data_IF_162662159175
#
_entry.id   IF_162662159175
#
_cell.length_a   1.000
_cell.length_b   1.000
_cell.length_c   1.000
_cell.angle_alpha   90.00
_cell.angle_beta   90.00
_cell.angle_gamma   90.00
#
_symmetry.space_group_name_H-M   'P 1'
#
loop_
_entity.id
_entity.type
_entity.pdbx_description
1 polymer ?
#
# COMPACT_ATOMS: atom_id res chain seq x y z
N UNK A 1 -37.87 11.00 3.54
CA UNK A 1 -37.01 9.56 3.30
C UNK A 1 -35.87 10.62 4.34
N UNK A 2 -35.18 9.53 5.18
CA UNK A 2 -33.74 9.56 5.37
C UNK A 2 -32.74 9.85 4.29
N UNK A 3 -32.01 10.67 4.04
CA UNK A 3 -30.99 10.74 2.80
C UNK A 3 -29.54 10.44 3.58
N UNK A 4 -29.38 9.28 3.15
CA UNK A 4 -28.05 8.68 3.39
C UNK A 4 -27.11 9.48 3.33
N UNK A 5 -25.87 10.06 4.15
CA UNK A 5 -24.44 10.21 3.71
C UNK A 5 -23.57 9.72 4.03
N UNK A 6 -22.12 9.55 3.19
CA UNK A 6 -21.65 8.45 3.33
C UNK A 6 -20.37 8.79 4.34
N UNK A 7 -20.62 9.50 5.14
CA UNK A 7 -19.69 10.49 5.94
C UNK A 7 -20.49 9.64 7.41
N UNK A 8 -22.10 9.97 7.34
CA UNK A 8 -22.59 9.04 8.71
C UNK A 8 -22.40 7.78 8.20
N UNK A 9 -22.86 7.21 7.15
CA UNK A 9 -22.88 5.55 6.49
C UNK A 9 -21.34 5.09 7.29
N UNK A 10 -20.05 5.97 6.87
CA UNK A 10 -19.02 5.15 7.44
C UNK A 10 -18.53 5.22 9.12
N UNK A 11 -18.79 6.52 9.88
CA UNK A 11 -18.84 6.90 11.26
C UNK A 11 -19.37 5.97 11.91
N UNK A 12 -20.68 5.53 11.54
CA UNK A 12 -21.43 4.65 12.05
C UNK A 12 -21.09 2.85 11.86
N UNK A 13 -20.31 2.59 10.76
CA UNK A 13 -19.38 1.61 10.77
C UNK A 13 -18.42 1.20 11.73
N UNK A 14 -18.02 2.27 11.82
CA UNK A 14 -16.48 2.33 12.60
C UNK A 14 -16.69 2.42 14.13
N UNK A 15 -18.01 3.32 14.54
CA UNK A 15 -18.78 3.04 15.79
C UNK A 15 -19.27 1.31 16.02
N UNK A 16 -20.15 0.72 14.76
CA UNK A 16 -20.12 -0.65 15.14
C UNK A 16 -18.80 -1.65 15.41
N UNK A 17 -17.93 -1.33 14.27
CA UNK A 17 -16.66 -2.08 14.30
C UNK A 17 -16.07 -2.09 16.37
N UNK A 18 -15.86 -0.55 16.34
CA UNK A 18 -15.19 -0.36 17.89
C UNK A 18 -16.41 -1.17 18.66
N UNK A 19 -17.75 -0.98 18.76
CA UNK A 19 -18.97 -1.26 20.08
C UNK A 19 -18.65 -3.28 20.07
N UNK A 20 -18.55 -3.58 18.83
CA UNK A 20 -18.90 -5.31 18.46
C UNK A 20 -17.96 -6.16 18.05
N UNK A 21 -16.65 -5.25 17.98
CA UNK A 21 -15.38 -5.95 17.55
C UNK A 21 -15.27 -7.11 16.19
N UNK A 22 -16.18 -6.57 16.04
CA UNK A 22 -16.52 -7.58 13.77
C UNK A 22 -17.25 -6.33 13.19
N UNK A 23 -16.82 -6.53 11.62
CA UNK A 23 -17.50 -5.74 10.52
C UNK A 23 -19.25 -6.25 10.80
N UNK A 24 -19.53 -4.97 10.55
CA UNK A 24 -21.34 -5.24 10.15
C UNK A 24 -21.49 -6.05 9.03
N UNK A 25 -23.12 -7.08 8.57
CA UNK A 25 -23.58 -7.12 7.49
C UNK A 25 -24.33 -6.01 7.51
N UNK A 26 -24.66 -5.87 6.12
CA UNK A 26 -25.18 -4.36 5.83
C UNK A 26 -26.69 -4.35 6.32
N UNK A 27 -27.55 -5.44 6.72
CA UNK A 27 -28.63 -5.09 7.48
C UNK A 27 -28.46 -4.95 9.21
N UNK A 28 -27.23 -5.25 9.06
CA UNK A 28 -26.70 -4.53 11.13
C UNK A 28 -26.72 -3.22 10.90
N UNK A 29 -25.68 -2.72 9.89
CA UNK A 29 -25.83 -1.48 9.66
C UNK A 29 -26.81 -0.93 9.49
N UNK A 30 -27.37 -0.99 9.02
CA UNK A 30 -28.77 -0.45 8.21
C UNK A 30 -29.64 -0.38 9.96
N UNK A 31 -30.00 -1.16 10.61
CA UNK A 31 -30.49 -0.95 11.70
C UNK A 31 -29.69 0.19 12.49
N UNK A 32 -28.36 -0.07 12.60
CA UNK A 32 -27.76 0.98 13.65
C UNK A 32 -28.27 2.62 12.50
N UNK A 33 -27.99 2.45 11.20
CA UNK A 33 -28.44 3.77 10.86
C UNK A 33 -29.74 4.05 11.11
N UNK A 34 -31.28 3.27 11.29
CA UNK A 34 -32.47 3.66 11.34
C UNK A 34 -33.06 3.76 10.23
N UNK A 35 -32.79 3.16 9.05
CA UNK A 35 -32.74 2.64 7.48
C UNK A 35 -33.05 1.29 6.99
N UNK A 36 -34.18 1.17 6.11
CA UNK A 36 -34.22 -0.26 5.65
C UNK A 36 -32.96 -0.83 4.92
N UNK A 37 -32.79 -2.08 5.28
CA UNK A 37 -31.63 -2.69 4.35
C UNK A 37 -31.26 -2.89 2.75
N UNK A 38 -32.53 -2.06 2.29
CA UNK A 38 -32.92 -2.44 0.73
C UNK A 38 -32.06 -0.24 0.53
N UNK A 39 -32.86 0.36 1.11
CA UNK A 39 -32.37 1.48 1.31
C UNK A 39 -30.60 1.99 1.62
N UNK A 40 -29.90 1.02 2.03
CA UNK A 40 -28.65 1.40 2.11
C UNK A 40 -27.88 0.37 1.47
N UNK A 41 -28.39 -1.07 0.94
CA UNK A 41 -27.97 -1.97 -0.12
C UNK A 41 -28.23 -0.57 -1.64
N UNK A 42 -29.42 0.39 -1.69
CA UNK A 42 -28.84 1.12 -2.77
C UNK A 42 -28.39 2.14 -2.74
N UNK A 43 -28.41 2.85 -1.57
CA UNK A 43 -26.77 3.61 -1.36
C UNK A 43 -25.68 3.45 -1.86
N UNK A 44 -25.35 2.17 -1.11
CA UNK A 44 -24.00 1.43 -1.24
C UNK A 44 -23.87 0.89 -2.87
N UNK A 45 -24.94 0.81 -3.82
CA UNK A 45 -24.98 0.52 -5.25
C UNK A 45 -24.01 1.74 -5.69
N UNK A 46 -25.21 2.80 -5.83
CA UNK A 46 -24.81 4.32 -6.15
C UNK A 46 -23.53 4.71 -5.66
N UNK A 47 -22.63 4.26 -4.85
CA UNK A 47 -21.44 4.95 -4.12
C UNK A 47 -20.32 3.87 -4.29
N UNK A 48 -20.62 2.48 -5.11
CA UNK A 48 -19.86 1.60 -4.91
C UNK A 48 -18.25 1.65 -5.07
N UNK A 49 -17.33 2.44 -5.19
CA UNK A 49 -16.11 2.76 -5.06
C UNK A 49 -15.68 2.74 -4.21
N UNK A 50 -16.47 3.35 -3.02
CA UNK A 50 -16.09 3.80 -1.59
C UNK A 50 -16.55 2.56 -0.89
N UNK A 51 -16.87 1.64 -1.35
CA UNK A 51 -17.13 0.27 -0.16
C UNK A 51 -16.34 -1.17 -1.02
N UNK A 52 -15.85 -1.97 -0.11
CA UNK A 52 -15.88 -2.72 0.00
C UNK A 52 -16.65 -4.03 0.25
N UNK A 53 -17.03 -4.66 -0.17
CA UNK A 53 -18.15 -5.44 0.28
C UNK A 53 -17.48 -7.32 0.18
N UNK A 54 -18.27 -8.15 0.91
CA UNK A 54 -18.15 -10.08 1.04
C UNK A 54 -19.15 -10.32 0.68
N UNK A 55 -19.67 -11.54 0.38
CA UNK A 55 -21.05 -12.58 0.46
C UNK A 55 -20.30 -13.39 0.95
N UNK A 56 -21.26 -14.12 2.07
CA UNK A 56 -21.47 -15.28 2.57
C UNK A 56 -22.59 -16.20 2.64
N UNK A 57 -22.74 -16.49 3.34
CA UNK A 57 -24.34 -17.80 3.71
C UNK A 57 -24.97 -17.05 4.18
N UNK A 58 -24.38 -16.03 5.25
CA UNK A 58 -25.61 -14.77 6.28
C UNK A 58 -24.98 -13.94 5.55
N UNK A 59 -25.14 -13.63 4.55
CA UNK A 59 -25.49 -12.23 3.41
C UNK A 59 -24.10 -11.54 2.86
N UNK A 60 -24.71 -10.30 2.91
CA UNK A 60 -23.21 -9.13 1.98
C UNK A 60 -23.11 -8.42 3.45
N UNK A 61 -21.87 -8.79 3.92
CA UNK A 61 -21.10 -7.72 5.16
C UNK A 61 -19.76 -6.85 4.09
N UNK A 62 -19.99 -5.63 4.94
CA UNK A 62 -18.98 -4.51 4.55
C UNK A 62 -17.95 -4.76 5.25
N UNK A 63 -16.63 -4.91 4.29
CA UNK A 63 -15.32 -4.90 4.90
C UNK A 63 -14.55 -3.76 5.37
N UNK A 64 -15.09 -2.59 4.41
CA UNK A 64 -14.07 -1.16 4.13
C UNK A 64 -15.25 -0.17 3.73
N UNK A 65 -15.20 1.12 4.23
CA UNK A 65 -15.53 2.70 3.95
C UNK A 65 -14.76 3.76 3.58
N UNK A 66 -14.54 4.03 2.38
CA UNK A 66 -13.56 5.19 1.93
C UNK A 66 -13.94 6.40 1.86
N UNK A 67 -13.77 7.48 2.47
CA UNK A 67 -14.72 8.85 1.80
C UNK A 67 -14.14 9.20 0.85
N UNK A 68 -12.52 9.46 1.21
CA UNK A 68 -11.64 10.00 -0.02
C UNK A 68 -11.27 8.68 -1.31
N UNK A 69 -11.13 8.46 -2.25
CA UNK A 69 -10.84 7.30 -2.84
C UNK A 69 -9.53 7.41 -3.29
N UNK A 70 -8.47 8.54 -2.94
CA UNK A 70 -7.17 8.33 -2.42
C UNK A 70 -6.52 7.40 -1.97
N UNK A 71 -7.64 7.29 -0.76
CA UNK A 71 -7.04 6.15 0.44
C UNK A 71 -7.67 4.46 0.33
N UNK A 72 -8.13 4.33 -1.35
CA UNK A 72 -8.64 2.99 -1.34
C UNK A 72 -7.50 2.49 -2.24
N UNK A 73 -6.65 1.33 -1.85
CA UNK A 73 -5.29 1.22 -2.67
C UNK A 73 -6.15 0.49 -3.51
N UNK A 74 -5.16 0.47 -4.96
CA UNK A 74 -5.31 0.27 -6.40
C UNK A 74 -6.38 1.35 -7.00
N UNK A 75 -7.03 1.93 -6.44
CA UNK A 75 -7.91 3.15 -7.10
C UNK A 75 -7.50 4.21 -7.72
N UNK A 76 -7.56 4.54 -8.75
CA UNK A 76 -7.51 5.68 -9.83
C UNK A 76 -7.14 7.05 -8.96
N UNK A 77 -7.75 7.19 -8.29
CA UNK A 77 -7.34 7.99 -7.09
C UNK A 77 -6.12 8.04 -6.47
N UNK A 78 -6.16 7.06 -6.05
CA UNK A 78 -5.22 6.10 -5.27
C UNK A 78 -3.58 6.40 -5.97
N UNK A 79 -3.77 5.77 -6.94
CA UNK A 79 -2.59 6.25 -7.84
C UNK A 79 -1.77 7.01 -8.50
N UNK A 80 -2.92 7.97 -8.95
CA UNK A 80 -3.02 9.49 -9.21
C UNK A 80 -2.17 10.48 -7.75
N UNK A 81 -2.68 9.77 -6.36
CA UNK A 81 -2.25 11.02 -5.95
C UNK A 81 -0.78 10.60 -5.26
N UNK A 82 -0.72 8.88 -5.29
CA UNK A 82 0.69 8.98 -4.85
C UNK A 82 1.95 9.06 -6.10
N UNK A 83 1.41 8.86 -7.79
CA UNK A 83 1.99 9.39 -8.33
C UNK A 83 2.78 10.34 -8.11
N UNK A 84 2.07 11.76 -7.89
CA UNK A 84 2.24 12.83 -7.36
C UNK A 84 2.85 12.62 -6.38
N UNK A 85 2.53 12.01 -5.15
CA UNK A 85 3.16 12.64 -3.75
C UNK A 85 4.68 11.79 -3.84
N UNK A 86 5.16 10.44 -4.83
CA UNK A 86 6.58 10.12 -4.63
C UNK A 86 7.01 9.77 -5.84
N UNK A 87 6.80 10.79 -6.67
CA UNK A 87 7.64 11.30 -8.16
C UNK A 87 9.07 10.74 -8.34
N UNK A 88 9.54 11.71 -6.96
CA UNK A 88 11.02 11.79 -6.72
C UNK A 88 11.24 10.65 -5.71
N UNK A 89 10.61 9.48 -4.88
CA UNK A 89 10.95 9.09 -4.43
C UNK A 89 11.47 7.29 -4.71
N UNK A 90 12.28 6.66 -4.27
CA UNK A 90 12.67 5.62 -4.46
C UNK A 90 12.47 4.31 -2.99
N UNK A 91 11.93 3.17 -3.62
CA UNK A 91 11.38 2.37 -2.19
C UNK A 91 12.41 1.37 -1.91
N UNK A 92 13.37 1.00 -0.93
CA UNK A 92 14.26 0.41 -1.04
C UNK A 92 13.65 -0.59 -0.34
N UNK A 93 14.35 -2.13 -1.08
CA UNK A 93 14.28 -3.41 -0.23
C UNK A 93 15.58 -3.93 0.56
N UNK A 94 15.60 -4.14 1.69
CA UNK A 94 16.68 -4.47 2.85
C UNK A 94 17.01 -5.72 2.37
N UNK A 95 18.19 -6.28 2.62
CA UNK A 95 18.98 -7.58 2.65
C UNK A 95 19.59 -7.60 4.02
N UNK A 96 19.13 -8.15 4.73
CA UNK A 96 19.69 -8.64 6.10
C UNK A 96 20.18 -9.76 6.02
N UNK A 97 21.75 -10.29 6.60
CA UNK A 97 21.93 -11.86 6.55
C UNK A 97 21.49 -12.38 7.44
N UNK A 98 20.68 -13.78 6.93
CA UNK A 98 20.20 -14.75 7.99
C UNK A 98 20.29 -15.20 9.10
N UNK A 99 21.86 -14.82 9.62
CA UNK A 99 22.19 -15.04 10.96
C UNK A 99 22.52 -14.09 11.79
N UNK A 100 21.60 -13.03 11.49
CA UNK A 100 21.72 -12.13 11.68
C UNK A 100 21.12 -10.98 10.82
N UNK A 101 19.78 -10.84 11.69
CA UNK A 101 18.38 -10.39 11.06
C UNK A 101 18.11 -8.71 11.14
N UNK A 102 18.71 -8.53 12.21
CA UNK A 102 18.69 -7.30 12.95
C UNK A 102 19.91 -5.99 12.09
N UNK A 103 20.33 -6.63 11.44
CA UNK A 103 21.66 -5.88 10.54
C UNK A 103 21.12 -5.63 9.28
N UNK A 104 20.81 -4.81 8.77
CA UNK A 104 20.31 -4.68 7.33
C UNK A 104 22.21 -4.70 6.72
N UNK A 105 22.78 -5.29 6.23
CA UNK A 105 23.67 -5.74 5.45
C UNK A 105 24.03 -5.10 4.20
N UNK A 106 22.60 -4.42 3.55
CA UNK A 106 22.90 -3.27 1.72
C UNK A 106 20.99 -3.45 1.93
N UNK A 107 20.97 -2.21 0.63
CA UNK A 107 20.10 -2.01 0.13
C UNK A 107 19.87 -2.27 -1.13
N UNK A 108 18.47 -2.37 -2.08
CA UNK A 108 18.40 -2.97 -3.26
C UNK A 108 17.43 -1.93 -3.99
N UNK A 109 17.06 -1.75 -4.96
CA UNK A 109 15.94 -1.30 -5.89
C UNK A 109 15.88 -2.39 -6.98
N UNK A 110 14.10 -2.63 -6.63
CA UNK A 110 13.71 -3.72 -7.37
C UNK A 110 12.87 -2.96 -8.20
N UNK A 111 12.22 -3.27 -9.37
CA UNK A 111 11.36 -2.80 -10.10
C UNK A 111 9.50 -3.10 -10.01
N UNK A 112 8.75 -2.57 -9.12
CA UNK A 112 7.49 -3.35 -8.55
C UNK A 112 6.80 -3.94 -9.78
N UNK A 113 6.59 -5.06 -9.49
CA UNK A 113 5.19 -5.88 -9.83
C UNK A 113 3.98 -5.64 -10.12
N UNK A 114 3.48 -6.50 -10.85
CA UNK A 114 1.90 -5.54 -10.91
C UNK A 114 1.40 -6.55 -9.75
N UNK A 115 0.48 -5.57 -8.62
CA UNK A 115 -0.11 -6.15 -7.32
C UNK A 115 -1.42 -5.13 -7.31
N UNK A 116 -2.18 -5.73 -6.03
CA UNK A 116 -3.08 -4.72 -6.00
C UNK A 116 -3.27 -3.37 -5.52
N UNK A 117 -2.47 -2.86 -5.23
CA UNK A 117 -2.28 -1.41 -4.92
C UNK A 117 -1.83 -1.22 -6.10
N UNK A 118 -1.69 -1.28 -7.61
CA UNK A 118 -0.96 -0.70 -8.44
C UNK A 118 0.50 -0.31 -8.32
N UNK A 119 1.59 -0.77 -7.26
CA UNK A 119 2.56 -0.26 -6.99
C UNK A 119 3.41 -0.28 -8.02
N UNK A 120 3.41 -0.85 -8.96
CA UNK A 120 4.38 -0.83 -10.54
C UNK A 120 3.92 0.52 -11.19
N UNK A 121 2.82 1.36 -10.73
CA UNK A 121 2.27 2.62 -11.51
C UNK A 121 2.65 4.23 -11.06
N UNK A 122 3.60 3.69 -9.41
CA UNK A 122 3.57 4.88 -8.85
C UNK A 122 5.29 4.71 -7.69
N UNK A 123 5.19 3.23 -7.42
CA UNK A 123 6.39 3.22 -6.77
C UNK A 123 7.28 3.24 -7.31
N UNK A 124 8.24 1.96 -7.28
CA UNK A 124 9.37 1.72 -8.28
C UNK A 124 9.10 1.21 -9.80
N UNK A 125 8.54 2.63 -10.80
CA UNK A 125 8.15 2.26 -11.89
C UNK A 125 9.62 2.06 -12.97
N UNK A 126 8.83 1.40 -14.03
CA UNK A 126 10.05 1.24 -15.29
C UNK A 126 11.13 2.51 -15.10
N UNK A 127 10.48 3.37 -15.30
CA UNK A 127 11.07 4.75 -15.72
C UNK A 127 11.71 5.02 -14.80
N UNK A 128 11.51 5.07 -13.31
CA UNK A 128 12.27 5.71 -12.19
C UNK A 128 13.80 4.11 -11.85
N UNK A 129 13.18 3.26 -12.43
CA UNK A 129 14.39 2.29 -12.66
C UNK A 129 15.51 2.59 -13.32
N UNK A 130 15.16 2.64 -14.36
CA UNK A 130 15.71 3.23 -15.83
C UNK A 130 16.51 4.71 -15.76
N UNK A 131 16.15 5.59 -14.65
CA UNK A 131 16.76 6.57 -14.36
C UNK A 131 18.01 6.30 -13.20
N UNK A 132 17.73 5.73 -12.79
CA UNK A 132 18.34 5.24 -11.79
C UNK A 132 19.93 4.30 -12.26
N UNK A 133 19.49 3.54 -12.96
CA UNK A 133 19.89 2.14 -13.29
C UNK A 133 22.01 2.26 -13.11
N UNK A 134 22.02 2.98 -13.62
CA UNK A 134 23.73 3.41 -13.70
C UNK A 134 24.47 3.42 -12.07
N UNK A 135 23.10 3.45 -11.11
CA UNK A 135 23.76 3.83 -9.73
C UNK A 135 23.37 2.59 -9.00
N UNK A 136 22.92 1.41 -9.69
CA UNK A 136 22.93 -0.27 -9.66
C UNK A 136 24.16 -1.01 -10.05
N UNK A 137 24.08 -1.63 -9.02
CA UNK A 137 25.71 -2.70 -8.77
C UNK A 137 25.37 -3.99 -8.41
N UNK A 138 25.95 -4.77 -9.56
CA UNK A 138 25.66 -6.41 -8.93
C UNK A 138 26.59 -6.80 -7.86
N UNK A 139 26.25 -7.24 -6.93
CA UNK A 139 26.55 -7.51 -5.64
C UNK A 139 26.41 -9.30 -4.91
N UNK A 140 27.43 -9.68 -4.23
CA UNK A 140 27.38 -10.99 -3.94
C UNK A 140 27.37 -11.32 -2.88
N UNK A 141 26.32 -12.38 -2.14
CA UNK A 141 26.86 -12.87 -0.73
C UNK A 141 26.69 -14.38 -0.76
N UNK A 142 27.72 -14.65 0.34
CA UNK A 142 28.06 -15.94 0.64
C UNK A 142 27.44 -16.74 1.86
N UNK A 143 26.34 -17.42 1.50
CA UNK A 143 25.87 -18.32 2.87
C UNK A 143 25.96 -19.61 2.85
N UNK A 144 27.21 -20.03 3.88
CA UNK A 144 27.87 -21.21 4.04
C UNK A 144 28.59 -21.43 2.68
N UNK A 145 28.34 -22.36 2.04
CA UNK A 145 29.00 -22.80 0.52
C UNK A 145 28.13 -22.57 -1.07
N UNK A 146 27.10 -21.78 -0.23
CA UNK A 146 26.09 -21.06 -1.92
C UNK A 146 26.63 -19.81 -1.97
N UNK A 147 26.78 -19.54 -3.29
CA UNK A 147 26.99 -17.69 -3.03
C UNK A 147 25.00 -17.51 -4.09
N UNK A 148 24.79 -16.32 -3.61
CA UNK A 148 23.83 -15.49 -4.16
C UNK A 148 24.07 -14.17 -4.69
N UNK A 149 23.55 -13.54 -5.67
CA UNK A 149 23.71 -12.91 -6.59
C UNK A 149 22.95 -12.09 -7.10
N UNK A 150 23.04 -10.13 -6.48
CA UNK A 150 22.04 -9.30 -6.57
C UNK A 150 22.34 -8.41 -7.67
N UNK A 151 21.32 -8.31 -9.11
CA UNK A 151 21.77 -7.42 -9.44
C UNK A 151 20.90 -6.15 -9.67
N UNK A 152 20.60 -5.90 -8.52
CA UNK A 152 19.79 -5.14 -8.30
C UNK A 152 20.43 -4.07 -6.66
N UNK A 153 21.56 -4.11 -6.33
CA UNK A 153 22.11 -3.75 -5.07
C UNK A 153 22.41 -2.20 -5.68
N UNK A 154 22.02 -1.07 -4.57
CA UNK A 154 22.60 0.06 -4.66
C UNK A 154 23.44 0.38 -3.27
N UNK A 155 24.91 1.07 -3.25
CA UNK A 155 25.32 1.39 -2.71
C UNK A 155 25.20 2.38 -2.13
N UNK A 156 25.71 2.15 -0.52
CA UNK A 156 25.05 3.60 -0.27
C UNK A 156 25.52 4.95 -0.43
N UNK A 157 27.11 4.97 -0.81
CA UNK A 157 27.21 6.21 -1.07
C UNK A 157 26.57 6.69 -2.47
N UNK A 158 25.99 5.86 -3.59
CA UNK A 158 25.05 6.24 -4.48
C UNK A 158 23.57 6.95 -4.16
N UNK A 159 23.03 5.66 -3.03
CA UNK A 159 22.04 6.70 -2.09
C UNK A 159 22.21 7.81 -1.36
N UNK A 160 22.92 8.41 -1.13
CA UNK A 160 23.70 9.71 -0.77
C UNK A 160 24.23 10.99 -1.77
N UNK A 161 24.73 10.60 -2.92
CA UNK A 161 24.66 10.98 -3.99
C UNK A 161 23.17 11.36 -4.72
N UNK A 162 22.32 10.45 -4.99
CA UNK A 162 21.00 10.32 -5.13
C UNK A 162 19.91 11.55 -4.08
N UNK A 163 20.43 10.95 -2.91
CA UNK A 163 19.83 12.32 -1.96
C UNK A 163 20.34 13.92 -2.64
N UNK A 164 21.36 13.61 -2.77
CA UNK A 164 21.82 15.01 -3.26
C UNK A 164 21.14 15.66 -4.91
N UNK A 165 20.76 14.91 -5.22
CA UNK A 165 20.51 15.20 -6.79
C UNK A 165 18.76 15.53 -6.60
N UNK A 166 18.21 15.42 -5.01
CA UNK A 166 16.72 15.86 -4.93
C UNK A 166 15.62 14.27 -5.29
N UNK A 167 16.45 13.01 -4.60
CA UNK A 167 15.42 12.00 -4.63
C UNK A 167 15.38 11.60 -3.02
N UNK A 168 14.42 11.12 -2.81
CA UNK A 168 13.32 10.39 -1.54
C UNK A 168 13.88 8.97 -1.66
N UNK A 169 13.92 8.39 -0.33
CA UNK A 169 14.07 7.24 -0.42
C UNK A 169 13.34 6.72 1.10
N UNK A 170 12.67 5.48 0.49
CA UNK A 170 12.04 4.50 1.98
C UNK A 170 12.82 3.67 2.27
N UNK A 171 12.51 3.19 3.47
CA UNK A 171 13.47 2.28 3.86
C UNK A 171 14.96 2.15 4.06
N UNK A 172 15.50 3.64 3.84
CA UNK A 172 16.82 3.66 3.90
C UNK A 172 17.45 4.03 4.88
N UNK A 173 18.06 3.01 5.45
CA UNK A 173 18.93 2.44 6.75
C UNK A 173 20.16 3.17 6.32
N UNK A 174 20.86 4.14 7.03
CA UNK A 174 21.99 4.84 7.16
C UNK A 174 23.10 4.17 8.51
N UNK A 175 22.52 2.86 9.10
CA UNK A 175 23.42 2.15 9.46
C UNK A 175 23.68 0.72 8.77
N UNK A 176 23.14 0.54 7.13
CA UNK A 176 23.80 -0.52 7.08
C UNK A 176 24.94 -0.28 6.81
N UNK A 177 25.91 -1.86 6.73
CA UNK A 177 27.33 -2.18 6.80
C UNK A 177 27.82 -1.67 5.62
N UNK A 178 26.85 -1.62 3.98
CA UNK A 178 27.22 -1.24 2.73
C UNK A 178 26.32 -0.25 1.99
#
# INVERSE_FOLDING_TARGET
MKTLDLKEVRDRFELYKVAFNKKPYVNNLANELGVKTTTLMKFIVNNDKHFVLYQNDKGTYISEIYLDLKDKPGSDEFVEYNKEKYKNTLFLDTYSYPYNEDVIEFHRIIEDKKDEERSNEWRNTSEKIKTVKKFISDTKVSIGMDIYRYDDFIPKENIELLISQGWEFVNYNKNSEE
#
